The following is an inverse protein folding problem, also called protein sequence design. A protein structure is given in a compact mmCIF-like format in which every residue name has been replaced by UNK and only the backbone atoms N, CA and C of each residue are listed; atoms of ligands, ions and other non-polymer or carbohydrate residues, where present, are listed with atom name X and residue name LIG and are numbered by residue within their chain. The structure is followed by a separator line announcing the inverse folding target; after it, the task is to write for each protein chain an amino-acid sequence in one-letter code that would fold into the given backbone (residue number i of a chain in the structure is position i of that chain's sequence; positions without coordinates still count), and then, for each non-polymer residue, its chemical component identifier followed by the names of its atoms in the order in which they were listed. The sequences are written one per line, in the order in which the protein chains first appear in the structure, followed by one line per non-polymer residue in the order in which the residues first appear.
data_IF_457701371978
#
_entry.id   IF_457701371978
#
_cell.length_a   1.000
_cell.length_b   1.000
_cell.length_c   1.000
_cell.angle_alpha   90.00
_cell.angle_beta   90.00
_cell.angle_gamma   90.00
#
_symmetry.space_group_name_H-M   'P 1'
#
loop_
_entity.id
_entity.type
_entity.pdbx_description
1 polymer ?
#
# COMPACT_ATOMS: atom_id res chain seq x y z
N UNK A 1 64.28 -97.10 -60.47
CA UNK A 1 62.61 -96.75 -60.81
C UNK A 1 61.93 -96.21 -59.34
N UNK A 2 62.78 -94.71 -58.08
CA UNK A 2 62.41 -94.56 -56.98
C UNK A 2 61.66 -93.33 -57.07
N UNK A 3 61.18 -92.94 -58.20
CA UNK A 3 60.10 -91.79 -57.80
C UNK A 3 58.56 -91.79 -58.16
N UNK A 4 58.11 -93.31 -58.85
CA UNK A 4 56.77 -93.80 -58.42
C UNK A 4 56.33 -94.52 -57.01
N UNK A 5 57.19 -94.64 -56.18
CA UNK A 5 56.41 -94.56 -54.84
C UNK A 5 56.50 -93.53 -53.98
N UNK A 6 57.04 -92.57 -54.23
CA UNK A 6 57.47 -90.85 -53.42
C UNK A 6 56.16 -90.57 -53.98
N UNK A 7 55.10 -90.69 -55.52
CA UNK A 7 54.26 -89.99 -55.52
C UNK A 7 53.24 -90.59 -55.40
N UNK A 8 53.19 -91.86 -55.36
CA UNK A 8 52.41 -92.86 -54.64
C UNK A 8 51.94 -92.35 -52.71
N UNK A 9 53.06 -91.87 -52.48
CA UNK A 9 52.75 -91.78 -51.08
C UNK A 9 52.20 -90.30 -50.88
N UNK A 10 53.00 -89.35 -51.51
CA UNK A 10 52.10 -88.09 -51.70
C UNK A 10 50.84 -87.68 -51.94
N UNK A 11 50.41 -88.92 -53.26
CA UNK A 11 49.05 -88.92 -53.50
C UNK A 11 48.06 -89.57 -52.63
N UNK A 12 48.62 -90.55 -51.84
CA UNK A 12 47.87 -91.21 -50.64
C UNK A 12 47.65 -90.44 -49.49
N UNK A 13 48.42 -89.66 -48.89
CA UNK A 13 48.55 -88.45 -47.93
C UNK A 13 47.43 -87.15 -48.50
N UNK A 14 47.44 -87.18 -49.78
CA UNK A 14 46.66 -86.04 -50.37
C UNK A 14 45.13 -86.68 -50.76
N UNK A 15 45.07 -87.55 -50.81
CA UNK A 15 43.98 -88.49 -51.06
C UNK A 15 43.18 -88.50 -49.18
N UNK A 16 43.63 -88.84 -48.20
CA UNK A 16 43.28 -89.10 -46.94
C UNK A 16 43.89 -87.97 -45.96
N UNK A 17 44.41 -87.15 -46.04
CA UNK A 17 44.77 -85.98 -45.35
C UNK A 17 43.93 -84.38 -45.80
N UNK A 18 43.56 -84.26 -47.31
CA UNK A 18 42.61 -83.34 -47.94
C UNK A 18 41.63 -83.38 -47.09
N UNK A 19 40.31 -84.88 -47.13
CA UNK A 19 39.19 -84.81 -46.67
C UNK A 19 39.38 -84.74 -45.12
N UNK A 20 39.93 -84.96 -44.47
CA UNK A 20 40.41 -84.81 -42.84
C UNK A 20 40.59 -83.35 -42.67
N UNK A 21 41.58 -82.65 -43.49
CA UNK A 21 41.86 -81.20 -43.05
C UNK A 21 39.85 -81.05 -43.72
N UNK A 22 39.61 -81.01 -44.23
CA UNK A 22 38.26 -80.09 -45.14
C UNK A 22 36.98 -81.13 -43.82
N UNK A 23 37.43 -82.06 -43.35
CA UNK A 23 36.26 -82.12 -42.06
C UNK A 23 36.45 -81.20 -40.89
N UNK A 24 37.72 -81.33 -40.87
CA UNK A 24 37.97 -80.44 -39.48
C UNK A 24 38.55 -78.88 -39.75
N UNK A 25 38.14 -77.80 -40.85
CA UNK A 25 37.94 -76.61 -41.35
C UNK A 25 36.40 -76.52 -41.69
N UNK A 26 35.39 -77.38 -42.25
CA UNK A 26 34.18 -77.15 -41.96
C UNK A 26 33.91 -77.38 -40.80
N UNK A 27 34.03 -78.30 -39.66
CA UNK A 27 33.70 -78.13 -38.24
C UNK A 27 34.54 -76.90 -37.63
N UNK A 28 35.73 -76.55 -37.79
CA UNK A 28 35.70 -74.97 -37.72
C UNK A 28 34.78 -74.05 -37.79
N UNK A 29 34.75 -73.92 -39.12
CA UNK A 29 33.34 -73.21 -39.77
C UNK A 29 32.22 -73.36 -38.63
N UNK A 30 32.29 -74.51 -38.70
CA UNK A 30 30.75 -74.51 -37.94
C UNK A 30 30.71 -73.97 -36.64
N UNK A 31 32.06 -74.03 -35.87
CA UNK A 31 32.08 -74.12 -34.12
C UNK A 31 31.83 -72.33 -34.04
N UNK A 32 32.66 -71.34 -35.64
CA UNK A 32 32.50 -70.39 -35.68
C UNK A 32 31.52 -69.66 -35.75
N UNK A 33 30.68 -70.49 -36.81
CA UNK A 33 29.18 -70.16 -36.97
C UNK A 33 28.24 -70.03 -35.70
N UNK A 34 28.85 -71.01 -34.69
CA UNK A 34 28.30 -70.91 -33.69
C UNK A 34 28.15 -70.40 -32.57
N UNK A 35 29.31 -70.00 -32.06
CA UNK A 35 29.72 -68.92 -31.46
C UNK A 35 29.44 -67.26 -31.86
N UNK A 36 29.42 -67.17 -33.41
CA UNK A 36 28.83 -65.88 -34.18
C UNK A 36 27.46 -65.93 -33.53
N UNK A 37 26.65 -66.26 -34.23
CA UNK A 37 25.03 -67.20 -33.45
C UNK A 37 24.63 -66.83 -31.79
N UNK A 38 25.64 -67.60 -30.93
CA UNK A 38 25.46 -66.86 -29.81
C UNK A 38 25.39 -65.64 -29.57
N UNK A 39 27.11 -64.94 -29.85
CA UNK A 39 27.50 -63.64 -29.53
C UNK A 39 26.23 -62.84 -30.39
N UNK A 40 25.68 -63.10 -31.57
CA UNK A 40 24.42 -62.50 -31.88
C UNK A 40 22.89 -62.27 -31.36
N UNK A 41 23.11 -63.50 -30.80
CA UNK A 41 22.20 -63.87 -29.68
C UNK A 41 21.97 -63.33 -28.24
N UNK A 42 22.72 -62.86 -27.66
CA UNK A 42 23.67 -62.47 -26.48
C UNK A 42 23.27 -60.62 -27.34
N UNK A 43 23.70 -60.65 -27.98
CA UNK A 43 23.77 -58.97 -28.17
C UNK A 43 22.06 -58.28 -28.57
N UNK A 44 21.78 -59.29 -29.52
CA UNK A 44 20.05 -59.09 -29.68
C UNK A 44 18.95 -59.62 -28.58
N UNK A 45 19.59 -59.68 -27.35
CA UNK A 45 18.97 -60.10 -26.01
C UNK A 45 19.40 -58.50 -24.86
N UNK A 46 20.81 -58.43 -24.95
CA UNK A 46 21.07 -57.02 -24.73
C UNK A 46 20.59 -55.84 -25.34
N UNK A 47 19.99 -55.42 -26.20
CA UNK A 47 19.35 -54.77 -27.16
C UNK A 47 18.19 -54.25 -26.73
N UNK A 48 17.08 -56.11 -26.66
CA UNK A 48 15.98 -56.25 -26.46
C UNK A 48 15.49 -55.81 -24.73
N UNK A 49 16.65 -55.94 -23.61
CA UNK A 49 16.62 -55.26 -22.58
C UNK A 49 16.76 -54.45 -22.23
N UNK A 50 17.82 -53.44 -23.37
CA UNK A 50 17.68 -52.28 -23.02
C UNK A 50 16.53 -51.13 -23.78
N UNK A 51 15.81 -51.46 -25.00
CA UNK A 51 14.77 -51.12 -25.30
C UNK A 51 14.08 -51.47 -23.65
N UNK A 52 13.67 -52.83 -23.34
CA UNK A 52 12.21 -52.71 -22.27
C UNK A 52 12.32 -51.68 -20.99
N UNK A 53 14.08 -51.54 -20.91
CA UNK A 53 14.18 -50.45 -19.98
C UNK A 53 13.74 -49.47 -20.53
N UNK A 54 14.19 -48.48 -21.96
CA UNK A 54 13.78 -47.32 -21.94
C UNK A 54 12.37 -47.43 -22.48
N UNK A 55 11.89 -48.09 -22.74
CA UNK A 55 10.23 -48.15 -22.86
C UNK A 55 9.55 -48.35 -21.69
N UNK A 56 10.00 -49.06 -20.40
CA UNK A 56 9.80 -48.56 -18.73
C UNK A 56 9.76 -47.41 -18.52
N UNK A 57 10.91 -46.61 -18.43
CA UNK A 57 11.55 -45.37 -18.07
C UNK A 57 10.87 -44.18 -19.62
N UNK A 58 10.72 -44.04 -20.17
CA UNK A 58 9.86 -43.39 -21.03
C UNK A 58 8.77 -42.16 -20.09
N UNK A 59 7.90 -43.32 -19.67
CA UNK A 59 6.65 -42.43 -19.18
C UNK A 59 7.50 -41.62 -17.84
N UNK A 60 8.38 -42.24 -17.27
CA UNK A 60 8.78 -41.38 -16.31
C UNK A 60 9.61 -40.53 -16.00
N UNK A 61 10.35 -40.33 -17.19
CA UNK A 61 11.24 -39.41 -17.93
C UNK A 61 10.30 -37.98 -18.57
N UNK A 62 9.04 -38.41 -19.31
CA UNK A 62 7.82 -37.60 -19.11
C UNK A 62 7.39 -36.74 -18.13
N UNK A 63 7.13 -37.31 -17.32
CA UNK A 63 6.09 -36.90 -15.77
C UNK A 63 7.61 -36.15 -14.90
N UNK A 64 8.64 -36.88 -15.40
CA UNK A 64 10.01 -36.02 -14.15
C UNK A 64 10.09 -34.20 -15.17
N UNK A 65 10.01 -33.91 -16.43
CA UNK A 65 9.76 -33.08 -17.10
C UNK A 65 8.73 -32.04 -16.83
N UNK A 66 7.54 -32.76 -16.88
CA UNK A 66 6.30 -31.65 -16.08
C UNK A 66 6.67 -31.64 -15.11
N UNK A 67 6.70 -32.42 -14.32
CA UNK A 67 7.16 -31.94 -12.65
C UNK A 67 8.19 -30.52 -12.74
N UNK A 68 9.15 -30.88 -13.04
CA UNK A 68 10.38 -29.24 -13.15
C UNK A 68 9.21 -28.59 -13.87
N UNK A 69 8.66 -28.81 -15.16
CA UNK A 69 8.29 -27.50 -15.10
C UNK A 69 6.85 -26.65 -14.34
N UNK A 70 6.02 -27.81 -13.44
CA UNK A 70 5.09 -27.63 -12.53
C UNK A 70 5.97 -26.61 -11.44
N UNK A 71 7.05 -27.07 -11.20
CA UNK A 71 7.84 -26.66 -10.16
C UNK A 71 8.71 -25.01 -10.41
N UNK A 72 9.04 -25.42 -11.62
CA UNK A 72 9.02 -23.54 -12.24
C UNK A 72 8.34 -22.66 -12.42
N UNK A 73 7.06 -22.72 -12.83
CA UNK A 73 5.88 -22.01 -12.18
C UNK A 73 5.16 -21.79 -10.97
N UNK A 74 5.56 -22.81 -10.23
CA UNK A 74 5.22 -23.02 -8.97
C UNK A 74 6.05 -21.44 -8.26
N UNK A 75 7.24 -21.39 -8.71
CA UNK A 75 8.50 -20.67 -7.76
C UNK A 75 7.70 -19.48 -8.26
N UNK A 76 7.74 -19.59 -10.12
CA UNK A 76 7.28 -18.30 -10.74
C UNK A 76 6.02 -17.59 -9.84
N UNK A 77 5.20 -18.43 -9.09
CA UNK A 77 3.71 -17.83 -8.86
C UNK A 77 4.28 -17.38 -7.61
N UNK A 78 5.43 -17.89 -6.64
CA UNK A 78 5.40 -17.54 -5.50
C UNK A 78 6.14 -16.16 -5.68
N UNK A 79 7.12 -16.11 -6.37
CA UNK A 79 7.83 -15.24 -6.88
C UNK A 79 6.58 -13.61 -7.06
N UNK A 80 5.84 -13.79 -7.93
CA UNK A 80 4.70 -12.58 -8.28
C UNK A 80 3.97 -12.14 -6.54
N UNK A 81 3.44 -13.50 -6.19
CA UNK A 81 2.64 -13.65 -4.28
C UNK A 81 3.77 -12.43 -3.57
N UNK A 82 5.21 -12.80 -3.23
CA UNK A 82 5.22 -11.75 -2.28
C UNK A 82 5.60 -10.30 -3.29
N UNK A 83 6.29 -10.36 -4.47
CA UNK A 83 6.08 -9.24 -4.77
C UNK A 83 4.43 -8.29 -4.99
N UNK A 84 4.00 -8.77 -5.01
CA UNK A 84 1.99 -8.19 -4.76
C UNK A 84 1.95 -8.05 -3.47
N UNK A 85 2.27 -9.24 -2.40
CA UNK A 85 2.73 -8.78 -0.90
C UNK A 85 3.24 -7.46 -0.35
N UNK A 86 4.20 -7.34 -0.95
CA UNK A 86 5.33 -5.90 -0.93
C UNK A 86 4.77 -5.06 -1.16
N UNK A 87 4.54 -5.06 -2.27
CA UNK A 87 3.68 -3.81 -3.28
C UNK A 87 2.41 -3.09 -2.00
N UNK A 88 1.81 -4.53 -1.99
CA UNK A 88 0.31 -4.22 -1.20
C UNK A 88 0.54 -3.33 0.15
N UNK A 89 1.84 -3.81 0.52
CA UNK A 89 1.96 -3.77 2.33
C UNK A 89 2.46 -2.18 1.75
N UNK A 90 3.38 -1.85 1.21
CA UNK A 90 3.77 -0.42 0.88
C UNK A 90 2.32 0.74 0.36
N UNK A 91 1.81 -0.14 -0.28
CA UNK A 91 0.51 1.17 -0.95
C UNK A 91 -0.66 1.30 0.18
N UNK A 92 -0.56 0.25 0.99
CA UNK A 92 -1.76 0.47 1.92
C UNK A 92 -0.58 1.15 3.65
N UNK A 93 0.49 1.23 3.29
CA UNK A 93 1.09 2.48 4.60
C UNK A 93 1.10 3.52 4.03
N UNK A 94 1.18 3.63 2.50
CA UNK A 94 1.05 5.14 1.54
C UNK A 94 -0.69 5.49 2.37
N UNK A 95 -1.51 4.65 1.99
CA UNK A 95 -3.46 5.10 1.98
C UNK A 95 -3.24 5.32 3.74
N UNK A 96 -3.01 4.65 4.37
CA UNK A 96 -2.88 5.05 6.22
C UNK A 96 -2.57 6.50 6.50
N UNK A 97 -1.39 6.84 5.61
CA UNK A 97 -0.55 8.11 6.02
C UNK A 97 -1.64 9.20 5.13
N UNK A 98 -2.15 8.94 3.86
CA UNK A 98 -2.60 10.06 3.35
C UNK A 98 -4.08 10.28 4.12
N UNK A 99 -5.00 9.50 4.51
CA UNK A 99 -6.09 9.38 5.10
C UNK A 99 -5.85 10.23 6.32
N UNK A 100 -4.77 10.03 7.27
CA UNK A 100 -4.74 10.87 8.30
C UNK A 100 -4.57 12.16 8.04
N UNK A 101 -3.41 12.47 6.76
CA UNK A 101 -3.31 13.57 6.51
C UNK A 101 -4.50 14.31 5.79
N UNK A 102 -5.68 13.70 5.01
CA UNK A 102 -6.58 14.16 4.67
C UNK A 102 -7.57 14.82 5.65
N UNK A 103 -7.81 13.93 6.90
CA UNK A 103 -8.14 13.92 8.08
C UNK A 103 -7.81 15.30 8.74
N UNK A 104 -6.38 15.75 8.94
CA UNK A 104 -6.28 17.04 9.40
C UNK A 104 -6.75 18.29 8.50
N UNK A 105 -6.80 17.95 6.77
CA UNK A 105 -7.29 19.13 6.07
C UNK A 105 -8.64 19.09 5.97
N UNK A 106 -9.28 18.07 6.75
CA UNK A 106 -10.58 18.38 6.33
C UNK A 106 -11.03 19.13 8.00
N UNK A 107 -10.43 18.61 8.90
CA UNK A 107 -10.48 19.74 9.89
C UNK A 107 -9.66 21.30 9.31
N UNK A 108 -9.35 21.17 9.64
CA UNK A 108 -8.75 22.72 9.03
C UNK A 108 -9.52 23.55 8.07
N UNK A 109 -10.08 22.56 7.00
CA UNK A 109 -11.03 23.08 6.28
C UNK A 109 -12.31 23.61 6.87
N UNK A 110 -12.96 22.65 8.15
CA UNK A 110 -14.19 22.76 8.64
C UNK A 110 -13.53 24.12 9.72
N UNK A 111 -12.91 24.34 10.21
CA UNK A 111 -12.42 25.72 11.36
C UNK A 111 -12.39 26.71 10.48
N UNK A 112 -11.99 26.86 9.08
CA UNK A 112 -11.83 27.97 8.24
C UNK A 112 -13.13 28.33 7.62
N UNK A 113 -13.98 27.26 7.32
CA UNK A 113 -15.34 27.65 7.17
C UNK A 113 -16.21 28.04 8.21
N UNK A 114 -15.66 28.31 9.18
CA UNK A 114 -15.99 29.07 10.54
C UNK A 114 -15.43 30.19 11.04
N UNK A 115 -14.46 30.56 9.78
CA UNK A 115 -13.82 31.72 10.05
C UNK A 115 -12.66 31.81 11.16
N UNK A 116 -12.25 30.14 11.42
CA UNK A 116 -10.98 30.36 12.58
C UNK A 116 -9.72 30.27 11.37
N UNK A 117 -8.79 30.92 11.90
CA UNK A 117 -7.55 30.59 11.08
C UNK A 117 -6.41 30.53 12.43
N UNK A 118 -5.25 30.22 12.04
CA UNK A 118 -4.51 29.77 12.54
C UNK A 118 -4.00 31.10 12.94
N UNK A 119 -3.45 31.58 14.20
CA UNK A 119 -3.10 33.23 14.61
C UNK A 119 -1.77 33.11 13.52
N UNK A 120 -1.33 34.03 13.10
CA UNK A 120 -0.15 34.46 12.49
C UNK A 120 0.66 35.25 13.37
N UNK A 121 2.00 35.17 13.47
CA UNK A 121 3.21 35.57 14.13
C UNK A 121 4.08 36.46 13.72
N UNK A 122 4.72 37.22 13.85
CA UNK A 122 6.10 37.94 13.26
C UNK A 122 7.27 36.95 13.48
N UNK A 123 8.56 37.51 13.15
CA UNK A 123 9.74 36.49 13.62
C UNK A 123 10.24 37.45 14.90
N UNK A 124 10.00 38.02 15.17
CA UNK A 124 10.54 38.95 16.52
C UNK A 124 9.40 38.39 17.63
N UNK A 125 8.16 37.82 17.70
CA UNK A 125 7.58 37.86 18.81
C UNK A 125 7.81 36.76 19.49
N UNK A 126 7.34 37.26 20.79
CA UNK A 126 7.77 36.46 22.27
C UNK A 126 7.30 35.12 22.17
N UNK A 127 8.06 33.88 22.57
CA UNK A 127 7.33 32.80 22.55
C UNK A 127 6.64 33.03 23.60
N UNK A 128 6.58 33.04 24.91
CA UNK A 128 5.34 32.80 25.85
C UNK A 128 4.23 33.96 25.11
N UNK A 129 4.14 34.80 24.65
CA UNK A 129 2.90 35.06 23.93
C UNK A 129 2.04 34.72 22.86
N UNK A 130 3.18 33.84 21.89
CA UNK A 130 2.59 32.90 20.83
C UNK A 130 2.10 31.91 21.68
N UNK A 131 2.44 30.99 22.79
CA UNK A 131 2.25 30.05 23.46
C UNK A 131 0.97 30.24 23.87
N UNK A 132 0.32 31.44 24.50
CA UNK A 132 -0.87 31.84 25.04
C UNK A 132 -1.84 32.45 24.32
N UNK A 133 -1.47 32.90 23.22
CA UNK A 133 -2.31 33.16 22.10
C UNK A 133 -3.07 31.72 21.52
N UNK A 134 -1.84 30.82 21.23
CA UNK A 134 -2.48 29.56 21.12
C UNK A 134 -3.39 28.52 22.08
N UNK A 135 -3.00 28.67 23.35
CA UNK A 135 -4.04 28.40 24.13
C UNK A 135 -5.08 29.04 24.29
N UNK A 136 -5.18 29.91 24.43
CA UNK A 136 -6.57 30.85 23.73
C UNK A 136 -7.44 29.90 22.43
N UNK A 137 -6.75 30.35 21.35
CA UNK A 137 -7.37 29.69 20.23
C UNK A 137 -7.43 28.30 20.24
N UNK A 138 -6.87 27.24 21.02
CA UNK A 138 -7.21 26.09 21.21
C UNK A 138 -8.12 26.09 22.02
N UNK A 139 -8.50 26.55 22.91
CA UNK A 139 -9.78 26.89 23.45
C UNK A 139 -11.04 27.39 22.87
N UNK A 140 -11.07 28.24 22.14
CA UNK A 140 -12.27 28.60 21.08
C UNK A 140 -12.60 27.31 20.34
N UNK A 141 -11.60 26.78 19.04
CA UNK A 141 -11.82 25.83 18.61
C UNK A 141 -12.28 24.37 19.98
N UNK A 142 -12.27 23.65 20.80
CA UNK A 142 -12.64 23.28 21.55
C UNK A 142 -13.82 23.35 21.98
N UNK A 143 -14.39 24.44 22.02
CA UNK A 143 -15.80 24.87 22.23
C UNK A 143 -16.67 24.55 20.72
N UNK A 144 -16.09 25.09 19.69
CA UNK A 144 -16.84 25.15 18.59
C UNK A 144 -17.03 23.28 18.00
N UNK A 145 -16.21 22.69 18.27
CA UNK A 145 -15.83 21.55 18.42
C UNK A 145 -17.23 20.81 19.28
N UNK A 146 -17.46 21.06 20.49
CA UNK A 146 -18.31 20.66 21.50
C UNK A 146 -19.50 21.72 21.09
N UNK A 147 -19.58 22.66 19.57
CA UNK A 147 -21.09 23.28 19.56
C UNK A 147 -21.74 23.79 20.71
N UNK A 148 -20.74 24.21 21.40
CA UNK A 148 -21.16 25.34 22.80
C UNK A 148 -20.89 26.75 22.61
N UNK A 149 -20.37 27.16 21.54
CA UNK A 149 -20.23 28.54 20.90
C UNK A 149 -21.47 29.54 20.81
N UNK A 150 -22.11 28.44 20.43
CA UNK A 150 -23.79 29.37 20.00
C UNK A 150 -24.87 28.68 20.89
N UNK A 151 -25.94 29.17 21.40
CA UNK A 151 -26.82 28.82 22.01
C UNK A 151 -28.61 28.97 21.01
N UNK A 152 -29.05 27.97 20.96
CA UNK A 152 -30.43 28.20 19.95
C UNK A 152 -31.33 26.65 20.38
N UNK A 153 -32.15 26.87 20.55
CA UNK A 153 -33.69 26.26 21.28
C UNK A 153 -33.86 25.52 20.40
N UNK A 154 -33.72 24.03 20.77
CA UNK A 154 -33.78 22.53 19.71
C UNK A 154 -34.90 22.18 18.80
N UNK A 155 -36.35 23.22 19.35
CA UNK A 155 -37.72 22.60 18.53
C UNK A 155 -38.09 23.11 17.72
N UNK A 156 -37.02 23.95 16.78
CA UNK A 156 -37.05 24.56 15.41
C UNK A 156 -37.74 23.95 14.50
N UNK A 157 -39.13 24.12 13.64
CA UNK A 157 -39.66 22.98 12.71
C UNK A 157 -39.71 23.74 11.17
N UNK A 158 -39.49 23.28 10.07
CA UNK A 158 -39.74 24.06 9.13
C UNK A 158 -40.22 23.17 8.34
N UNK A 159 -41.31 23.91 7.95
CA UNK A 159 -42.70 23.83 6.75
C UNK A 159 -43.21 21.56 7.97
N UNK A 160 -43.17 21.87 9.52
CA UNK A 160 -43.49 20.82 10.19
C UNK A 160 -42.67 19.29 10.64
N UNK A 161 -41.01 19.90 9.35
CA UNK A 161 -40.03 19.02 10.01
C UNK A 161 -39.16 19.65 10.53
N UNK A 162 -38.62 18.63 11.70
CA UNK A 162 -37.72 18.96 12.87
C UNK A 162 -36.67 18.75 11.98
N UNK A 163 -35.92 17.94 10.97
CA UNK A 163 -35.03 17.96 10.17
C UNK A 163 -34.40 19.11 9.64
N UNK A 164 -35.68 19.33 8.77
CA UNK A 164 -35.31 20.90 8.09
C UNK A 164 -34.81 21.87 8.87
N UNK A 165 -35.82 21.93 10.06
CA UNK A 165 -35.54 22.95 10.95
C UNK A 165 -34.05 23.11 11.56
N UNK A 166 -33.69 21.63 12.26
CA UNK A 166 -32.19 21.38 12.59
C UNK A 166 -31.21 21.68 10.92
N UNK A 167 -31.22 21.19 9.97
CA UNK A 167 -30.84 21.78 9.03
C UNK A 167 -30.34 23.36 8.88
N UNK A 168 -31.26 23.91 9.11
CA UNK A 168 -31.61 25.07 9.05
C UNK A 168 -30.65 25.91 9.81
N UNK A 169 -30.66 25.75 10.97
CA UNK A 169 -29.80 26.19 12.11
C UNK A 169 -28.89 25.84 12.31
N UNK A 170 -28.55 24.78 11.80
CA UNK A 170 -26.86 24.02 11.32
C UNK A 170 -26.32 25.29 10.51
N UNK A 171 -26.70 25.33 9.39
CA UNK A 171 -26.78 26.63 8.23
C UNK A 171 -26.29 27.68 8.99
N UNK A 172 -27.31 28.36 9.77
CA UNK A 172 -27.23 29.85 10.29
C UNK A 172 -26.23 30.15 10.94
N UNK A 173 -26.25 28.89 11.69
CA UNK A 173 -25.36 28.59 12.99
C UNK A 173 -24.15 29.12 12.40
N UNK A 174 -23.50 28.32 10.98
CA UNK A 174 -22.42 28.38 10.58
C UNK A 174 -21.90 30.18 10.07
N UNK A 175 -22.98 30.44 9.60
CA UNK A 175 -22.73 31.78 8.91
C UNK A 175 -22.29 32.87 10.19
N UNK A 176 -23.41 32.78 11.54
CA UNK A 176 -22.78 33.34 12.32
C UNK A 176 -21.61 33.24 12.93
N UNK A 177 -21.19 32.34 13.13
CA UNK A 177 -19.35 32.05 13.63
C UNK A 177 -18.73 32.50 12.56
N UNK A 178 -18.73 32.09 11.43
CA UNK A 178 -18.33 32.73 10.27
C UNK A 178 -18.19 34.57 10.05
N UNK A 179 -18.96 35.18 10.29
CA UNK A 179 -19.09 36.67 10.58
C UNK A 179 -18.38 37.35 12.20
N UNK A 180 -18.96 36.27 12.67
CA UNK A 180 -18.20 36.37 14.27
C UNK A 180 -16.88 37.07 13.98
N UNK A 181 -16.74 35.45 14.03
CA UNK A 181 -14.97 35.27 13.76
C UNK A 181 -14.08 36.18 12.94
N UNK A 182 -14.81 36.50 12.02
CA UNK A 182 -13.98 37.60 10.91
C UNK A 182 -13.76 38.63 11.47
N UNK A 183 -15.00 39.40 12.25
CA UNK A 183 -15.17 40.35 13.00
C UNK A 183 -13.56 41.00 14.33
N UNK A 184 -13.75 39.53 14.55
CA UNK A 184 -12.91 39.81 15.96
C UNK A 184 -11.52 39.79 15.40
N UNK A 185 -11.12 38.67 14.33
CA UNK A 185 -9.91 39.03 13.93
C UNK A 185 -9.16 39.61 13.02
N UNK A 186 -10.37 40.13 12.12
CA UNK A 186 -9.81 41.91 11.81
C UNK A 186 -10.12 42.86 13.18
N UNK A 187 -10.44 42.79 14.21
CA UNK A 187 -10.51 43.77 15.27
C UNK A 187 -9.11 43.38 15.73
N UNK A 188 -8.19 41.99 16.14
CA UNK A 188 -7.56 41.27 17.05
C UNK A 188 -6.71 41.78 15.61
N UNK A 189 -6.05 41.72 14.71
CA UNK A 189 -5.37 41.98 13.95
C UNK A 189 -4.26 43.58 13.57
N UNK A 190 -6.08 44.32 14.08
CA UNK A 190 -5.67 46.05 13.75
C UNK A 190 -5.61 46.44 15.49
N UNK A 191 -5.38 45.46 16.37
CA UNK A 191 -5.01 46.24 17.57
C UNK A 191 -4.22 46.93 17.95
N UNK A 192 -3.93 47.93 18.25
CA UNK A 192 -2.52 48.82 18.56
C UNK A 192 -2.60 49.14 20.28
N UNK A 193 -1.18 49.69 20.81
CA UNK A 193 -1.09 49.60 22.12
C UNK A 193 -2.14 50.51 22.71
N UNK A 194 -2.56 51.16 22.02
CA UNK A 194 -3.26 52.69 22.17
C UNK A 194 -5.08 52.41 21.86
N UNK A 195 -5.49 51.33 21.07
CA UNK A 195 -6.78 50.90 20.63
C UNK A 195 -7.51 50.14 21.02
N UNK A 196 -6.69 49.10 22.27
CA UNK A 196 -7.39 47.94 22.97
C UNK A 196 -9.19 48.24 23.50
N UNK A 197 -9.26 49.40 24.03
CA UNK A 197 -11.01 49.65 24.22
C UNK A 197 -11.74 49.97 22.75
N UNK A 198 -11.17 50.49 21.93
CA UNK A 198 -12.39 50.85 21.05
C UNK A 198 -12.24 49.19 19.98
N UNK A 199 -11.20 48.77 20.30
CA UNK A 199 -11.47 46.96 19.16
C UNK A 199 -12.19 45.94 20.59
N UNK A 200 -12.43 46.54 21.20
CA UNK A 200 -13.02 45.31 22.57
C UNK A 200 -14.59 45.59 22.35
N UNK A 201 -14.48 47.25 22.32
CA UNK A 201 -15.85 47.36 21.54
C UNK A 201 -16.73 46.98 20.40
N UNK A 202 -15.96 46.86 19.66
CA UNK A 202 -16.02 46.66 18.38
C UNK A 202 -16.40 45.27 18.21
N UNK A 203 -15.69 44.42 18.98
CA UNK A 203 -15.83 42.64 19.60
C UNK A 203 -17.21 42.85 19.99
N UNK A 204 -17.68 43.49 21.14
CA UNK A 204 -18.91 43.53 21.92
C UNK A 204 -20.75 44.14 21.28
N UNK A 205 -19.93 44.69 20.05
CA UNK A 205 -21.30 45.39 19.31
C UNK A 205 -21.23 44.41 18.27
N UNK A 206 -20.47 43.77 17.33
CA UNK A 206 -20.40 42.54 16.34
C UNK A 206 -21.08 41.59 16.94
N UNK A 207 -20.88 40.89 18.45
CA UNK A 207 -21.34 40.26 18.95
C UNK A 207 -23.21 39.89 18.69
N UNK A 208 -23.78 41.14 19.31
CA UNK A 208 -24.72 42.07 19.30
C UNK A 208 -25.34 42.61 18.65
N UNK A 209 -24.89 43.17 17.35
CA UNK A 209 -25.59 43.30 15.88
C UNK A 209 -25.83 41.97 15.33
N UNK A 210 -25.24 41.05 15.43
CA UNK A 210 -25.03 39.42 14.82
C UNK A 210 -26.35 38.47 15.60
N UNK A 211 -26.15 38.64 16.93
CA UNK A 211 -27.48 38.05 17.86
C UNK A 211 -28.83 38.99 17.77
N UNK A 212 -29.20 40.20 17.18
CA UNK A 212 -30.08 40.74 16.61
C UNK A 212 -30.48 40.37 15.64
N UNK A 213 -29.58 40.10 14.59
CA UNK A 213 -30.44 39.94 13.08
C UNK A 213 -30.48 38.36 12.94
N UNK A 214 -30.40 37.54 14.35
CA UNK A 214 -30.79 35.86 14.40
C UNK A 214 -32.21 35.91 15.47
N UNK A 215 -32.38 37.32 15.58
CA UNK A 215 -33.41 36.93 17.42
C UNK A 215 -34.52 36.33 16.78
N UNK A 216 -35.12 36.05 15.63
CA UNK A 216 -36.31 35.12 15.11
C UNK A 216 -35.86 33.62 15.22
N UNK A 217 -34.61 33.71 15.14
CA UNK A 217 -34.69 31.98 15.45
C UNK A 217 -33.72 31.83 17.05
N UNK A 218 -33.60 32.88 17.99
CA UNK A 218 -32.99 32.95 19.12
C UNK A 218 -32.17 32.11 19.06
N UNK A 219 -31.02 32.33 18.38
CA UNK A 219 -29.79 31.58 18.00
C UNK A 219 -28.08 33.28 18.35
N UNK A 220 -27.52 32.76 19.54
CA UNK A 220 -27.14 33.84 20.21
C UNK A 220 -25.88 33.37 20.51
N UNK A 221 -24.75 34.33 19.90
CA UNK A 221 -23.05 33.81 20.54
C UNK A 221 -23.10 33.24 22.16
N UNK A 222 -22.61 32.38 22.71
CA UNK A 222 -21.95 32.21 23.43
C UNK A 222 -21.62 33.16 24.07
N UNK A 223 -21.69 33.44 25.68
CA UNK A 223 -20.97 34.68 25.98
C UNK A 223 -19.43 34.32 26.73
N UNK A 224 -19.10 33.18 26.78
CA UNK A 224 -17.69 32.39 27.32
C UNK A 224 -16.96 32.15 25.89
N UNK A 225 -17.60 31.99 25.04
CA UNK A 225 -16.79 32.09 23.52
C UNK A 225 -16.90 33.53 23.39
N UNK A 226 -17.19 34.73 23.77
CA UNK A 226 -16.80 36.38 23.22
C UNK A 226 -15.77 36.37 24.36
N UNK A 227 -15.58 36.03 25.56
CA UNK A 227 -14.57 36.32 26.44
C UNK A 227 -13.64 35.67 26.11
N UNK A 228 -13.54 34.29 25.48
CA UNK A 228 -12.23 33.93 24.50
C UNK A 228 -11.71 35.05 23.17
N UNK A 229 -12.59 35.54 22.83
CA UNK A 229 -11.94 36.56 21.88
C UNK A 229 -11.61 37.49 22.04
N UNK A 230 -12.16 38.32 23.63
CA UNK A 230 -11.23 39.00 24.41
C UNK A 230 -10.18 39.40 24.74
N UNK A 231 -9.83 37.78 25.45
CA UNK A 231 -8.97 37.27 26.13
C UNK A 231 -7.85 37.57 24.79
N UNK A 232 -7.95 36.68 24.08
CA UNK A 232 -7.08 36.72 22.69
C UNK A 232 -6.52 38.40 22.29
N UNK A 233 -7.87 39.42 22.33
CA UNK A 233 -7.24 40.61 22.02
C UNK A 233 -6.64 41.18 22.99
N UNK A 234 -6.67 40.97 24.29
CA UNK A 234 -6.09 41.99 25.37
C UNK A 234 -4.58 40.93 25.16
N UNK A 235 -4.33 39.76 25.23
CA UNK A 235 -2.91 39.57 25.06
C UNK A 235 -2.31 39.87 23.80
N UNK A 236 -3.00 39.90 22.45
CA UNK A 236 -2.30 40.72 21.50
C UNK A 236 -1.86 41.83 21.47
N UNK A 237 -2.70 42.79 23.03
CA UNK A 237 -2.83 44.05 23.02
C UNK A 237 -1.17 44.36 23.72
N UNK A 238 -1.28 43.44 24.93
CA UNK A 238 0.17 43.63 25.42
C UNK A 238 1.28 42.98 25.11
N UNK A 239 0.73 42.06 24.29
CA UNK A 239 1.85 41.72 23.42
C UNK A 239 2.60 43.11 22.54
N UNK A 240 2.18 43.44 21.71
CA UNK A 240 2.23 44.96 20.86
C UNK A 240 2.42 46.30 21.97
N UNK A 241 2.29 46.11 23.06
CA UNK A 241 2.79 46.76 24.35
C UNK A 241 4.08 46.85 24.63
N UNK A 242 4.36 45.36 24.55
CA UNK A 242 5.91 44.93 24.88
C UNK A 242 6.91 45.36 24.12
N UNK A 243 6.20 45.49 22.80
CA UNK A 243 7.46 45.97 21.62
C UNK A 243 7.23 47.16 21.79
N UNK A 244 6.94 48.04 22.36
CA UNK A 244 7.17 49.88 22.31
C UNK A 244 8.47 50.17 21.74
N UNK A 245 8.36 50.33 20.07
CA UNK A 245 9.45 50.74 19.22
C UNK A 245 8.30 52.52 18.63
#
# INVERSE_FOLDING_TARGET
MSQGFIWMGVILIFLIGFPLFLILYLRSLGRRRRVEREYDQKIHEERRRREDVEARFAPVADISGEVDKLKAEAREIESKIDQVRATYAEKRQALERLEKQVAVYDERLAFAELGIYEPHFEFNDSETYKAKIKEVRDRQKAMVSAKQATHCPTDWTVEGSRAKGQAMINRQTRLTMRAFNNECDAAIANTRWNNVVAMEKRILNSAKQIDNANASMNLVIDQDYIALKLDELHLTHEYREQLKI
#
